data_IF_797004589443
#
_entry.id   IF_797004589443
#
_cell.length_a   1.000
_cell.length_b   1.000
_cell.length_c   1.000
_cell.angle_alpha   90.00
_cell.angle_beta   90.00
_cell.angle_gamma   90.00
#
_symmetry.space_group_name_H-M   'P 1'
#
loop_
_entity.id
_entity.type
_entity.pdbx_description
1 polymer ?
#
# COMPACT_ATOMS: atom_id res chain seq x y z
N UNK A 1 -10.46 -64.34 -16.08
CA UNK A 1 -10.38 -62.98 -16.78
C UNK A 1 -10.82 -62.03 -16.09
N UNK A 2 -10.37 -61.25 -14.46
CA UNK A 2 -10.89 -59.84 -14.45
C UNK A 2 -10.08 -58.52 -14.42
N UNK A 3 -10.58 -57.97 -15.49
CA UNK A 3 -9.91 -57.18 -16.16
C UNK A 3 -10.34 -55.97 -14.61
N UNK A 4 -9.51 -55.33 -13.64
CA UNK A 4 -9.67 -54.57 -13.20
C UNK A 4 -9.53 -52.93 -14.01
N UNK A 5 -10.55 -52.31 -14.01
CA UNK A 5 -10.78 -50.90 -13.99
C UNK A 5 -10.15 -50.05 -13.10
N UNK A 6 -8.60 -49.09 -13.20
CA UNK A 6 -8.40 -48.67 -12.19
C UNK A 6 -8.88 -47.09 -12.59
N UNK A 7 -9.75 -46.39 -11.61
CA UNK A 7 -10.04 -45.68 -11.84
C UNK A 7 -9.43 -44.26 -10.92
N UNK A 8 -8.37 -43.79 -11.57
CA UNK A 8 -7.39 -42.78 -11.30
C UNK A 8 -8.69 -41.44 -10.80
N UNK A 9 -8.77 -41.22 -9.86
CA UNK A 9 -9.08 -39.94 -9.09
C UNK A 9 -8.21 -38.69 -9.54
N UNK A 10 -8.81 -38.21 -10.06
CA UNK A 10 -7.70 -36.81 -10.33
C UNK A 10 -8.58 -36.00 -8.90
N UNK A 11 -7.94 -35.60 -8.13
CA UNK A 11 -8.67 -35.20 -6.94
C UNK A 11 -8.34 -33.68 -7.90
N UNK A 12 -10.16 -33.01 -7.90
CA UNK A 12 -10.21 -31.77 -8.24
C UNK A 12 -10.35 -30.51 -7.00
N UNK A 13 -8.53 -30.29 -7.03
CA UNK A 13 -8.39 -29.09 -6.17
C UNK A 13 -8.52 -27.70 -6.74
N UNK A 14 -8.75 -27.54 -7.68
CA UNK A 14 -8.87 -26.68 -8.57
C UNK A 14 -10.24 -25.89 -7.99
N UNK A 15 -11.15 -26.27 -7.42
CA UNK A 15 -12.36 -25.72 -7.60
C UNK A 15 -12.28 -24.55 -5.72
N UNK A 16 -11.56 -25.24 -4.97
CA UNK A 16 -11.48 -24.81 -3.58
C UNK A 16 -10.68 -23.26 -3.66
N UNK A 17 -9.67 -23.40 -4.62
CA UNK A 17 -8.74 -22.24 -4.74
C UNK A 17 -9.08 -20.90 -5.31
N UNK A 18 -10.65 -21.23 -6.13
CA UNK A 18 -11.21 -19.94 -6.71
C UNK A 18 -12.11 -19.62 -5.92
N UNK A 19 -12.70 -20.20 -4.64
CA UNK A 19 -13.43 -19.71 -3.57
C UNK A 19 -12.84 -19.12 -2.37
N UNK A 20 -11.48 -19.20 -2.35
CA UNK A 20 -10.83 -18.68 -1.12
C UNK A 20 -10.13 -17.62 -1.07
N UNK A 21 -10.21 -17.25 -3.10
CA UNK A 21 -9.32 -16.07 -3.26
C UNK A 21 -7.96 -16.07 -3.07
N UNK A 22 -7.37 -17.26 -2.53
CA UNK A 22 -6.09 -17.11 -2.35
C UNK A 22 -5.00 -17.97 -3.46
N UNK A 23 -4.05 -17.37 -3.63
CA UNK A 23 -3.28 -17.90 -4.56
C UNK A 23 -2.35 -18.90 -4.22
N UNK A 24 -2.29 -20.11 -5.35
CA UNK A 24 -2.00 -21.31 -4.61
C UNK A 24 0.01 -21.63 -5.11
N UNK A 25 0.19 -22.14 -4.42
CA UNK A 25 2.00 -21.96 -4.37
C UNK A 25 2.10 -22.20 -5.95
N UNK A 26 1.91 -22.87 -7.00
CA UNK A 26 2.35 -22.91 -7.86
C UNK A 26 2.41 -21.49 -8.41
N UNK A 27 1.03 -20.64 -8.64
CA UNK A 27 0.79 -19.14 -9.14
C UNK A 27 1.72 -18.14 -8.23
N UNK A 28 1.85 -18.28 -7.13
CA UNK A 28 2.98 -17.86 -6.83
C UNK A 28 4.19 -17.50 -6.59
N UNK A 29 4.50 -18.88 -7.35
CA UNK A 29 5.69 -19.11 -7.55
C UNK A 29 5.91 -18.53 -9.26
N UNK A 30 4.86 -18.91 -10.36
CA UNK A 30 4.97 -18.01 -11.65
C UNK A 30 5.02 -16.65 -11.61
N UNK A 31 4.52 -16.37 -10.67
CA UNK A 31 4.65 -14.71 -10.64
C UNK A 31 6.21 -14.34 -10.17
N UNK A 32 6.45 -15.06 -9.22
CA UNK A 32 7.50 -14.53 -8.59
C UNK A 32 9.08 -14.39 -9.39
N UNK A 33 9.00 -15.77 -10.02
CA UNK A 33 9.54 -16.36 -11.52
C UNK A 33 9.53 -15.38 -12.66
N UNK A 34 8.52 -14.44 -13.01
CA UNK A 34 8.42 -13.86 -13.71
C UNK A 34 8.98 -12.27 -13.34
N UNK A 35 9.24 -11.95 -12.47
CA UNK A 35 9.61 -10.25 -12.14
C UNK A 35 11.45 -10.77 -12.28
N UNK A 36 11.93 -9.19 -12.56
CA UNK A 36 12.93 -8.85 -12.41
C UNK A 36 13.95 -9.27 -11.15
N UNK A 37 14.83 -9.28 -10.67
CA UNK A 37 15.62 -8.86 -9.11
C UNK A 37 15.00 -6.84 -9.05
N UNK A 38 13.92 -7.47 -7.71
CA UNK A 38 13.39 -5.97 -7.00
C UNK A 38 14.13 -5.42 -6.50
N UNK A 39 14.79 -4.17 -6.62
CA UNK A 39 15.39 -3.26 -6.44
C UNK A 39 14.65 -2.01 -5.80
N UNK A 40 14.90 -1.12 -4.88
CA UNK A 40 13.90 0.12 -4.40
C UNK A 40 14.11 0.58 -2.90
N UNK A 41 13.16 1.05 -2.96
CA UNK A 41 12.69 2.03 -1.31
C UNK A 41 11.59 1.74 -1.45
N UNK A 42 11.22 2.82 0.09
CA UNK A 42 10.27 3.34 0.40
C UNK A 42 10.28 5.08 -0.27
N UNK A 43 9.51 5.36 -0.98
CA UNK A 43 9.56 6.61 -2.19
C UNK A 43 8.58 7.54 -1.26
N UNK A 44 8.98 8.96 -1.08
CA UNK A 44 8.33 10.18 -0.56
C UNK A 44 9.32 11.19 -1.70
N UNK A 45 8.92 12.18 -1.80
CA UNK A 45 9.79 13.36 -2.47
C UNK A 45 10.13 14.26 -1.23
N UNK A 46 11.57 14.75 -1.78
CA UNK A 46 12.14 15.63 -0.36
C UNK A 46 11.64 16.91 -0.14
N UNK A 47 10.59 17.30 -0.64
CA UNK A 47 9.79 18.07 -0.35
C UNK A 47 8.33 18.28 0.17
N UNK A 48 8.17 16.57 0.58
CA UNK A 48 6.76 16.40 2.06
C UNK A 48 7.45 16.08 3.07
N UNK A 49 6.88 16.43 4.13
CA UNK A 49 7.51 16.01 5.60
C UNK A 49 6.44 14.70 5.86
N UNK A 50 5.52 14.10 4.95
CA UNK A 50 4.90 12.76 5.14
C UNK A 50 3.58 12.83 4.06
N UNK A 51 3.13 11.54 4.06
CA UNK A 51 2.46 10.50 3.29
C UNK A 51 1.10 11.84 3.05
N UNK A 52 0.60 12.75 3.88
CA UNK A 52 -0.13 13.61 3.51
C UNK A 52 0.32 14.53 2.94
N UNK A 53 1.12 15.39 2.76
CA UNK A 53 1.81 16.28 2.19
C UNK A 53 2.06 15.70 1.02
N UNK A 54 2.39 14.65 0.96
CA UNK A 54 3.25 14.01 -0.21
C UNK A 54 1.72 14.52 -1.42
N UNK A 55 0.39 14.12 -0.96
CA UNK A 55 -1.05 13.76 -1.91
C UNK A 55 -1.92 14.40 -1.73
N UNK A 56 -1.47 15.40 -0.61
CA UNK A 56 -2.30 16.55 -0.66
C UNK A 56 -2.41 17.26 -2.21
N UNK A 57 -3.83 17.96 -3.08
CA UNK A 57 -3.82 18.86 -4.14
C UNK A 57 -2.93 19.91 -4.01
N UNK A 58 -2.75 20.56 -3.15
CA UNK A 58 -1.97 21.81 -3.13
C UNK A 58 -0.26 21.63 -2.76
N UNK A 59 0.07 20.62 -2.24
CA UNK A 59 1.26 20.24 -2.38
C UNK A 59 1.84 19.22 -3.37
N UNK A 60 1.40 18.36 -4.18
CA UNK A 60 1.41 16.89 -4.80
C UNK A 60 2.49 17.88 -6.22
N UNK A 61 3.19 17.76 -5.79
CA UNK A 61 4.98 17.91 -6.93
C UNK A 61 5.29 16.94 -8.29
N UNK A 62 4.33 17.45 -9.00
CA UNK A 62 4.80 16.36 -10.13
C UNK A 62 6.38 16.52 -10.89
N UNK A 63 6.97 17.43 -10.77
CA UNK A 63 8.00 17.98 -11.16
C UNK A 63 9.14 17.54 -10.44
N UNK A 64 8.84 17.63 -9.01
CA UNK A 64 9.71 16.86 -7.99
C UNK A 64 9.82 14.94 -8.36
N UNK A 65 8.31 14.80 -8.50
CA UNK A 65 8.28 13.24 -8.30
C UNK A 65 8.94 12.72 -9.70
N UNK A 66 9.44 13.31 -10.75
CA UNK A 66 9.75 13.21 -11.89
C UNK A 66 10.93 13.31 -12.13
N UNK A 67 11.76 14.14 -10.99
CA UNK A 67 12.81 14.36 -11.03
C UNK A 67 13.71 13.48 -9.95
N UNK A 68 12.51 13.06 -9.20
CA UNK A 68 13.39 11.95 -8.08
C UNK A 68 13.25 10.43 -8.66
N UNK A 69 12.13 10.43 -9.27
CA UNK A 69 12.23 9.12 -10.02
C UNK A 69 12.85 8.75 -11.06
N UNK A 70 13.22 9.63 -11.90
CA UNK A 70 14.26 9.61 -12.37
C UNK A 70 16.13 9.31 -12.29
N UNK A 71 16.31 9.79 -10.77
CA UNK A 71 17.48 9.84 -10.52
C UNK A 71 17.12 8.59 -9.63
N UNK A 72 15.97 7.66 -8.99
CA UNK A 72 15.95 6.63 -8.48
C UNK A 72 16.23 5.27 -9.39
N UNK A 73 15.77 5.80 -11.02
CA UNK A 73 16.10 4.42 -12.00
C UNK A 73 17.58 4.85 -12.24
N UNK A 74 18.45 6.54 -12.47
CA UNK A 74 19.32 5.91 -12.85
C UNK A 74 20.22 5.08 -12.34
N UNK A 75 20.39 5.22 -10.89
CA UNK A 75 20.50 4.25 -9.50
C UNK A 75 20.51 2.31 -9.82
N UNK A 76 19.41 2.48 -10.63
CA UNK A 76 19.04 0.78 -10.89
C UNK A 76 17.72 0.58 -10.02
N UNK A 77 17.04 1.13 -10.00
CA UNK A 77 16.01 0.76 -8.73
C UNK A 77 14.77 1.20 -10.13
N UNK A 78 13.67 -0.17 -9.55
CA UNK A 78 12.86 -0.58 -9.96
C UNK A 78 12.05 -1.08 -9.91
N UNK A 79 11.51 -0.80 -8.46
CA UNK A 79 10.51 -0.63 -7.84
C UNK A 79 10.50 0.55 -6.53
N UNK A 80 9.18 0.55 -6.21
CA UNK A 80 9.23 1.69 -5.13
C UNK A 80 7.89 1.31 -4.46
N UNK A 81 8.32 1.30 -2.42
CA UNK A 81 6.81 1.71 -1.94
C UNK A 81 6.57 3.11 -1.25
N UNK A 82 5.13 3.10 -1.82
CA UNK A 82 4.64 4.46 -1.37
C UNK A 82 3.79 4.22 -0.67
N UNK A 83 3.32 5.57 0.57
CA UNK A 83 2.18 5.45 1.35
C UNK A 83 0.88 5.80 1.12
N UNK A 84 0.34 5.62 1.04
CA UNK A 84 -1.38 6.22 0.79
C UNK A 84 -1.92 6.66 2.66
N UNK A 85 -2.81 7.51 2.40
CA UNK A 85 -3.45 7.38 3.72
C UNK A 85 -5.43 7.54 3.44
N UNK A 86 -5.85 7.19 4.20
CA UNK A 86 -7.63 7.36 4.40
C UNK A 86 -8.14 8.70 4.27
N UNK A 87 -7.03 9.63 5.06
CA UNK A 87 -7.99 11.39 5.26
C UNK A 87 -8.19 11.51 3.71
N UNK A 88 -7.02 11.23 2.69
CA UNK A 88 -7.20 11.96 1.59
C UNK A 88 -7.91 11.10 0.77
N UNK A 89 -8.45 9.94 0.95
CA UNK A 89 -9.28 9.78 0.46
C UNK A 89 -11.04 9.87 0.75
N UNK A 90 -11.17 10.22 2.12
CA UNK A 90 -12.23 10.97 2.60
C UNK A 90 -12.49 12.50 1.84
N UNK A 91 -10.87 13.03 2.18
CA UNK A 91 -11.01 14.39 1.82
C UNK A 91 -11.84 14.33 -0.04
N UNK A 92 -11.32 13.90 -0.73
CA UNK A 92 -11.15 13.81 -2.15
C UNK A 92 -10.64 12.60 -3.34
N UNK A 93 -11.33 11.50 -2.96
CA UNK A 93 -11.58 10.41 -3.54
C UNK A 93 -11.03 10.49 -5.13
N UNK A 94 -11.08 11.27 -5.51
CA UNK A 94 -12.13 11.57 -7.14
C UNK A 94 -10.63 11.94 -7.46
N UNK A 95 -10.12 13.67 -7.09
CA UNK A 95 -8.57 14.10 -7.28
C UNK A 95 -7.70 12.50 -6.30
N UNK A 96 -7.85 12.09 -5.41
CA UNK A 96 -6.82 11.59 -5.06
C UNK A 96 -6.08 10.29 -6.07
N UNK A 97 -7.16 9.57 -6.73
CA UNK A 97 -7.17 8.46 -7.63
C UNK A 97 -6.08 9.26 -8.65
N UNK A 98 -6.87 10.21 -9.14
CA UNK A 98 -5.89 11.24 -10.05
C UNK A 98 -4.94 11.32 -9.83
N UNK A 99 -4.32 12.16 -8.69
CA UNK A 99 -2.85 12.26 -8.42
C UNK A 99 -2.11 10.70 -8.33
N UNK A 100 -2.37 9.96 -7.33
CA UNK A 100 -2.01 8.37 -7.93
C UNK A 100 -1.91 7.94 -9.10
N UNK A 101 -3.06 8.02 -10.21
CA UNK A 101 -2.69 7.69 -11.64
C UNK A 101 -1.38 8.35 -12.61
N UNK A 102 -1.26 9.56 -12.27
CA UNK A 102 -0.30 10.90 -12.48
C UNK A 102 1.16 10.47 -11.98
N UNK A 103 1.31 9.90 -10.39
CA UNK A 103 2.29 8.86 -9.69
C UNK A 103 2.84 7.59 -10.51
N UNK A 104 1.30 7.13 -10.97
CA UNK A 104 2.00 5.54 -11.49
C UNK A 104 2.97 5.66 -12.72
N UNK A 105 1.96 6.94 -13.54
CA UNK A 105 2.28 7.32 -15.10
C UNK A 105 3.84 7.70 -15.43
N UNK A 106 4.57 8.77 -14.29
CA UNK A 106 5.74 8.80 -13.95
C UNK A 106 6.63 7.69 -13.47
N UNK A 107 5.91 6.85 -13.01
CA UNK A 107 6.90 5.70 -12.29
C UNK A 107 7.38 4.83 -13.37
N UNK A 108 5.80 4.59 -13.82
CA UNK A 108 6.34 3.68 -15.44
C UNK A 108 7.32 4.55 -16.19
N UNK A 109 7.01 5.67 -16.55
CA UNK A 109 8.31 6.60 -18.04
C UNK A 109 9.36 5.99 -17.07
N UNK A 110 9.99 5.70 -16.04
CA UNK A 110 11.31 5.37 -15.76
C UNK A 110 11.44 3.84 -15.49
N UNK A 111 10.10 2.96 -16.26
CA UNK A 111 10.40 1.60 -15.21
C UNK A 111 10.35 0.88 -14.10
N UNK A 112 10.03 1.80 -13.37
CA UNK A 112 9.73 1.73 -11.93
C UNK A 112 8.47 0.84 -11.60
N UNK A 113 8.34 0.23 -11.21
CA UNK A 113 6.90 -0.19 -10.47
C UNK A 113 6.68 -0.01 -8.92
N UNK A 114 5.47 -0.10 -8.79
CA UNK A 114 4.77 0.75 -7.51
C UNK A 114 4.18 -0.59 -6.21
N UNK A 115 4.63 -0.76 -5.64
CA UNK A 115 4.33 -0.96 -3.79
C UNK A 115 3.45 -0.20 -3.26
N UNK A 116 2.19 -0.09 -3.38
CA UNK A 116 1.11 0.80 -2.41
C UNK A 116 0.75 0.47 -1.31
N UNK A 117 1.20 1.56 -0.25
CA UNK A 117 0.55 1.14 1.21
C UNK A 117 -0.73 1.44 1.79
N UNK A 118 -1.50 0.89 2.52
CA UNK A 118 -2.97 1.42 2.19
C UNK A 118 -2.77 1.86 3.94
N UNK A 119 -2.25 1.41 5.23
CA UNK A 119 -2.21 1.58 6.23
C UNK A 119 -0.48 1.38 6.97
N UNK A 120 -0.54 2.21 8.27
CA UNK A 120 0.79 2.69 9.08
C UNK A 120 0.43 2.46 10.19
N UNK A 121 0.98 1.19 11.31
CA UNK A 121 0.47 1.60 12.70
C UNK A 121 1.64 1.96 13.61
N UNK A 122 2.46 3.03 12.87
CA UNK A 122 3.41 3.57 13.38
C UNK A 122 3.33 4.90 13.11
N UNK A 123 4.33 6.10 14.05
CA UNK A 123 4.00 7.44 14.13
C UNK A 123 3.08 7.83 14.83
N UNK A 124 2.96 9.55 14.15
CA UNK A 124 2.11 9.96 15.44
C UNK A 124 0.95 9.88 14.78
N UNK A 125 0.12 9.30 16.04
CA UNK A 125 -1.56 8.67 16.43
C UNK A 125 -3.09 9.37 15.72
N UNK A 126 -2.04 10.99 15.76
CA UNK A 126 -3.88 11.68 15.80
C UNK A 126 -3.16 12.90 13.91
N UNK A 127 -3.25 11.92 12.91
CA UNK A 127 -3.18 12.67 11.52
C UNK A 127 -4.28 13.86 11.21
N UNK A 128 -3.57 14.92 10.63
CA UNK A 128 -4.79 15.48 10.18
C UNK A 128 -3.94 16.86 9.17
N UNK A 129 -5.62 16.56 8.05
CA UNK A 129 -5.15 17.24 7.04
C UNK A 129 -4.98 18.79 6.86
N UNK A 130 -4.30 19.52 5.71
CA UNK A 130 -3.42 20.55 5.61
C UNK A 130 -1.90 20.54 6.26
N UNK A 131 -1.17 22.11 6.30
CA UNK A 131 -0.16 22.34 6.67
C UNK A 131 0.23 21.29 7.65
N UNK A 132 1.55 20.57 7.36
CA UNK A 132 1.83 19.28 7.99
C UNK A 132 3.03 19.94 9.18
N UNK A 133 3.70 19.69 10.53
CA UNK A 133 4.38 20.38 11.15
C UNK A 133 5.66 20.12 11.07
N UNK A 134 6.66 20.78 11.20
CA UNK A 134 7.84 20.38 11.00
C UNK A 134 8.55 19.70 11.75
N UNK A 135 9.05 18.61 10.99
CA UNK A 135 9.86 17.67 11.41
C UNK A 135 10.68 17.79 12.68
N UNK A 136 11.01 17.33 14.12
CA UNK A 136 11.88 17.46 14.83
C UNK A 136 13.77 16.81 13.97
N UNK A 137 14.50 17.85 14.49
CA UNK A 137 16.09 17.72 13.72
C UNK A 137 16.73 16.64 14.69
N UNK A 138 17.17 15.81 13.15
CA UNK A 138 17.95 14.33 13.43
C UNK A 138 16.99 13.59 14.19
N UNK A 139 15.35 13.69 14.61
CA UNK A 139 14.63 12.59 14.85
C UNK A 139 14.39 11.98 13.31
N UNK A 140 14.49 10.86 13.82
CA UNK A 140 13.61 9.55 12.19
C UNK A 140 12.40 9.62 12.04
N UNK A 141 11.79 10.80 11.01
CA UNK A 141 10.43 10.49 10.29
C UNK A 141 9.72 10.94 11.42
N UNK A 142 9.98 12.12 12.51
CA UNK A 142 9.00 12.63 13.28
C UNK A 142 7.84 13.43 13.00
N UNK A 143 8.13 13.70 11.42
CA UNK A 143 6.83 14.14 11.26
C UNK A 143 5.64 13.53 10.01
N UNK A 144 5.84 11.91 10.36
CA UNK A 144 5.06 10.82 9.58
C UNK A 144 3.81 10.95 10.81
N UNK A 145 2.73 10.21 10.15
CA UNK A 145 1.94 9.74 10.82
C UNK A 145 1.17 9.07 10.32
N UNK A 146 0.39 8.24 11.36
CA UNK A 146 -0.59 7.00 11.43
C UNK A 146 -1.60 6.86 10.23
N UNK A 147 -1.80 6.07 9.42
CA UNK A 147 -3.02 5.67 8.82
C UNK A 147 -3.55 4.20 9.45
N UNK A 148 -4.79 4.07 9.75
CA UNK A 148 -6.01 5.16 9.87
C UNK A 148 -5.18 5.63 11.23
N UNK A 149 -5.94 7.22 11.59
CA UNK A 149 -5.18 7.32 12.96
C UNK A 149 -5.57 6.60 14.38
N UNK A 150 -5.20 6.76 14.93
CA UNK A 150 -5.66 5.99 16.36
C UNK A 150 -6.83 5.93 16.64
N UNK A 151 -7.53 7.25 16.93
CA UNK A 151 -9.21 7.27 16.88
C UNK A 151 -9.94 6.25 15.87
N UNK A 152 -9.62 6.79 14.79
CA UNK A 152 -10.96 5.64 13.88
C UNK A 152 -10.69 4.41 14.16
N UNK A 153 -8.84 3.59 14.39
CA UNK A 153 -8.78 2.22 14.97
C UNK A 153 -9.67 1.79 15.91
N UNK A 154 -10.17 3.01 17.10
CA UNK A 154 -10.93 2.16 18.33
C UNK A 154 -12.20 2.32 17.72
N UNK A 155 -12.40 3.06 16.91
CA UNK A 155 -14.41 3.22 15.93
C UNK A 155 -15.06 1.90 15.33
N UNK A 156 -14.89 0.80 15.96
CA UNK A 156 -15.27 -0.15 14.70
C UNK A 156 -16.80 0.03 14.39
N UNK A 157 -17.43 0.94 14.34
CA UNK A 157 -18.40 1.35 13.84
C UNK A 157 -18.25 2.16 12.04
N UNK A 158 -16.95 2.62 12.28
CA UNK A 158 -16.30 3.83 11.31
C UNK A 158 -15.73 2.88 10.04
N UNK A 159 -15.48 1.87 10.83
CA UNK A 159 -14.42 0.81 9.58
C UNK A 159 -15.12 0.55 8.17
N UNK A 160 -16.42 0.75 7.86
CA UNK A 160 -16.68 0.78 6.38
C UNK A 160 -16.38 1.80 5.71
N UNK A 161 -15.32 3.10 6.41
CA UNK A 161 -15.21 4.17 5.69
C UNK A 161 -13.54 3.66 5.34
N UNK A 162 -13.11 2.72 5.94
CA UNK A 162 -11.38 2.06 5.47
C UNK A 162 -11.71 1.10 4.14
N UNK A 163 -12.64 0.22 4.92
CA UNK A 163 -13.48 -0.57 3.76
C UNK A 163 -13.26 -0.17 1.91
N UNK A 164 -14.36 1.06 2.07
CA UNK A 164 -14.99 1.94 1.36
C UNK A 164 -13.22 2.81 0.55
N UNK A 165 -12.08 2.91 1.15
CA UNK A 165 -11.11 3.38 0.74
C UNK A 165 -10.28 2.15 -0.21
N UNK A 166 -10.07 1.35 0.70
CA UNK A 166 -9.17 -0.01 0.42
C UNK A 166 -9.78 -0.09 -0.93
N UNK A 167 -11.26 -0.39 -1.06
CA UNK A 167 -11.89 -1.08 -2.46
C UNK A 167 -12.38 -0.29 -3.20
N UNK A 168 -11.84 1.04 -3.11
CA UNK A 168 -12.49 2.33 -3.82
C UNK A 168 -10.82 1.94 -4.93
N UNK A 169 -9.78 2.04 -4.04
CA UNK A 169 -8.33 2.19 -4.56
C UNK A 169 -8.16 0.80 -5.51
N UNK A 170 -8.04 -0.38 -4.73
CA UNK A 170 -7.92 -1.51 -5.52
C UNK A 170 -8.83 -1.71 -6.35
N UNK A 171 -10.33 -1.28 -6.56
CA UNK A 171 -11.11 -1.83 -7.28
C UNK A 171 -10.64 -0.78 -8.71
N UNK A 172 -10.05 0.30 -9.24
CA UNK A 172 -9.84 1.25 -9.76
C UNK A 172 -8.00 1.09 -10.38
N UNK A 173 -7.20 0.47 -10.05
CA UNK A 173 -6.14 -0.21 -10.03
C UNK A 173 -5.91 -1.63 -10.21
N UNK A 174 -6.80 -2.67 -10.25
CA UNK A 174 -6.21 -3.71 -9.66
C UNK A 174 -6.31 -4.36 -11.05
N UNK A 175 -6.39 -3.80 -12.13
CA UNK A 175 -5.56 -4.64 -13.57
C UNK A 175 -4.57 -3.64 -13.97
N UNK A 176 -4.01 -2.92 -13.47
CA UNK A 176 -3.06 -1.55 -13.64
C UNK A 176 -1.69 -2.69 -13.30
N UNK A 177 -1.04 -2.96 -14.51
CA UNK A 177 0.60 -3.56 -14.68
C UNK A 177 1.66 -2.77 -14.02
N UNK A 178 1.18 -1.07 -13.60
CA UNK A 178 1.98 -0.27 -12.66
C UNK A 178 1.68 -0.44 -11.37
N UNK A 179 1.38 -0.78 -10.67
CA UNK A 179 1.17 -2.00 -9.46
C UNK A 179 1.62 -3.14 -9.18
N UNK A 180 2.50 -3.34 -8.47
CA UNK A 180 3.17 -4.37 -8.51
C UNK A 180 2.71 -5.46 -7.35
N UNK A 181 2.52 -4.72 -5.85
CA UNK A 181 2.21 -5.11 -5.15
C UNK A 181 1.32 -4.55 -4.11
N UNK A 182 0.10 -4.79 -3.31
CA UNK A 182 -0.98 -4.21 -2.50
C UNK A 182 0.15 -4.88 -0.96
N UNK A 183 0.38 -3.37 -0.46
CA UNK A 183 0.81 -3.79 1.07
C UNK A 183 -0.55 -3.26 1.91
N UNK A 184 -0.83 -4.30 2.22
CA UNK A 184 -1.85 -3.74 2.98
C UNK A 184 -2.05 -2.70 4.75
N UNK A 185 -1.16 -3.41 5.25
CA UNK A 185 -0.55 -2.88 6.73
C UNK A 185 0.64 -2.83 7.35
N UNK A 186 1.54 -1.69 7.09
CA UNK A 186 2.59 -1.36 7.62
C UNK A 186 2.64 -1.22 9.29
N UNK A 187 3.95 -2.39 9.85
CA UNK A 187 4.00 -2.67 11.10
C UNK A 187 2.69 -2.90 12.17
N UNK A 188 1.80 -3.52 11.48
CA UNK A 188 -0.10 -3.46 12.74
C UNK A 188 1.03 -3.76 13.71
N UNK A 189 1.03 -4.77 13.97
CA UNK A 189 1.98 -5.32 16.00
C UNK A 189 2.94 -4.22 16.49
N UNK A 190 3.20 -3.25 15.81
CA UNK A 190 4.40 -2.22 16.87
C UNK A 190 3.32 -1.32 18.00
N UNK A 191 3.40 -2.14 18.96
CA UNK A 191 3.08 -1.92 19.89
C UNK A 191 3.49 -0.87 20.63
N UNK A 192 3.43 0.61 20.90
CA UNK A 192 4.30 1.42 21.89
C UNK A 192 4.82 2.29 21.68
N UNK A 193 5.05 3.11 20.34
CA UNK A 193 5.59 4.00 19.74
C UNK A 193 4.31 4.92 19.62
N UNK A 194 3.11 4.51 18.82
CA UNK A 194 1.93 5.34 18.59
C UNK A 194 0.61 4.61 18.61
N UNK A 195 0.26 3.83 18.82
CA UNK A 195 -0.83 3.32 19.09
C UNK A 195 -1.36 3.11 20.82
N UNK A 196 -0.84 3.59 21.52
CA UNK A 196 -0.54 3.55 23.19
C UNK A 196 -2.05 2.88 23.67
N UNK A 197 -2.95 2.72 22.73
CA UNK A 197 -4.18 1.90 23.78
C UNK A 197 -4.66 0.97 22.88
N UNK A 198 -4.13 0.71 21.56
CA UNK A 198 -4.76 -0.20 20.60
C UNK A 198 -4.21 -1.84 21.16
N UNK A 199 -4.46 -3.15 21.55
CA UNK A 199 -3.96 -4.04 21.74
C UNK A 199 -3.95 -4.42 20.34
N UNK A 200 -2.81 -5.59 20.41
CA UNK A 200 -2.51 -6.32 19.71
C UNK A 200 -3.67 -7.45 18.57
N UNK A 201 -4.00 -7.58 19.14
CA UNK A 201 -5.50 -8.15 18.91
C UNK A 201 -6.21 -6.97 17.66
N UNK A 202 -6.47 -6.23 17.89
CA UNK A 202 -7.52 -5.01 18.05
C UNK A 202 -6.67 -4.40 16.04
N UNK A 203 -5.09 -4.76 16.07
CA UNK A 203 -4.54 -4.40 15.02
C UNK A 203 -4.71 -5.16 13.75
N UNK A 204 -4.50 -6.77 14.29
CA UNK A 204 -5.30 -7.81 13.63
C UNK A 204 -6.31 -7.98 12.99
N UNK A 205 -7.86 -7.42 13.88
CA UNK A 205 -8.72 -7.94 13.40
C UNK A 205 -8.91 -6.93 11.88
N UNK A 206 -8.04 -5.56 11.40
CA UNK A 206 -7.95 -5.23 10.62
C UNK A 206 -7.53 -5.66 8.92
N UNK A 207 -6.35 -6.81 9.39
CA UNK A 207 -6.24 -7.64 8.57
C UNK A 207 -6.86 -8.43 7.69
#
# INVERSE_FOLDING_TARGET
>A
LLIGVLIIIKSCNSNIDKLSGKWTEERAWKWYDNQPWLVGSNFITSSAINQLEFWQEDTFDLDRIDKELSLSSSIGMNTQRVFLHDLLWEQDSIGFIKRIDQYLTISDKYGIKTMLVFFDGVWHPSPKLGKQPEPLINVHNSGWVQSPGAKLLRDTLAYYKLEKYVKGIVKYFSNDERVLIWDLYNEPGLLGISSHDISKERAIELY
#
